data_IF_114907697319
#
_entry.id   IF_114907697319
#
_cell.length_a   1.000
_cell.length_b   1.000
_cell.length_c   1.000
_cell.angle_alpha   90.00
_cell.angle_beta   90.00
_cell.angle_gamma   90.00
#
_symmetry.space_group_name_H-M   'P 1'
#
loop_
_entity.id
_entity.type
_entity.pdbx_description
1 polymer ?
#
# COMPACT_ATOMS: atom_id res chain seq x y z
N UNK A 1 19.88 17.56 4.23
CA UNK A 1 18.49 17.69 4.74
C UNK A 1 17.71 17.92 4.19
N UNK A 2 16.53 16.67 3.39
CA UNK A 2 15.47 17.11 2.50
C UNK A 2 14.41 18.09 3.13
N UNK A 3 13.98 19.05 2.60
CA UNK A 3 12.89 19.67 3.27
C UNK A 3 11.52 19.65 3.07
N UNK A 4 11.58 18.64 2.61
CA UNK A 4 9.77 17.96 2.50
C UNK A 4 9.85 17.41 3.48
N UNK A 5 10.95 16.57 4.28
CA UNK A 5 10.71 15.95 5.87
C UNK A 5 10.26 17.32 6.74
N UNK A 6 10.85 17.79 6.72
CA UNK A 6 11.13 19.59 7.75
C UNK A 6 9.38 19.88 7.68
N UNK A 7 8.81 19.96 6.58
CA UNK A 7 7.59 20.81 6.30
C UNK A 7 6.42 20.11 6.18
N UNK A 8 6.18 19.01 5.22
CA UNK A 8 5.29 18.27 4.56
C UNK A 8 5.10 16.75 5.53
N UNK A 9 6.55 16.28 5.72
CA UNK A 9 6.10 14.86 6.43
C UNK A 9 5.31 15.02 7.56
N UNK A 10 5.32 13.63 7.56
CA UNK A 10 4.45 13.41 8.72
C UNK A 10 5.57 13.02 10.15
N UNK A 11 5.40 13.76 11.13
CA UNK A 11 6.90 14.31 11.68
C UNK A 11 7.75 13.32 12.38
N UNK A 12 6.83 12.41 12.90
CA UNK A 12 6.49 11.05 13.42
C UNK A 12 7.29 9.62 12.85
N UNK A 13 8.57 9.51 13.12
CA UNK A 13 9.07 7.96 11.97
C UNK A 13 8.40 6.62 12.78
N UNK A 14 7.46 6.00 11.77
CA UNK A 14 6.92 5.00 12.43
C UNK A 14 7.60 3.90 12.59
N UNK A 15 8.82 3.94 11.77
CA UNK A 15 9.61 2.03 11.98
C UNK A 15 10.52 2.24 12.80
N UNK A 16 11.09 2.15 14.16
CA UNK A 16 11.93 2.56 14.85
C UNK A 16 13.56 1.84 14.78
N UNK A 17 13.11 0.80 13.62
CA UNK A 17 14.28 0.05 12.85
C UNK A 17 14.99 0.15 11.64
N UNK A 18 16.38 0.05 11.79
CA UNK A 18 17.34 0.79 10.42
C UNK A 18 16.80 -0.31 9.45
N UNK A 19 16.35 0.41 7.86
CA UNK A 19 16.16 -0.13 6.93
C UNK A 19 17.45 -1.52 6.16
N UNK A 20 16.38 -2.19 5.54
CA UNK A 20 17.80 -3.69 5.53
C UNK A 20 18.27 -2.38 3.91
N UNK A 21 19.63 -3.17 4.12
CA UNK A 21 20.72 -2.66 2.93
C UNK A 21 20.37 -3.14 1.59
N UNK A 22 19.33 -4.03 1.42
CA UNK A 22 18.83 -4.43 -0.01
C UNK A 22 17.68 -3.84 -0.47
N UNK A 23 16.97 -3.06 0.60
CA UNK A 23 15.82 -2.42 0.51
C UNK A 23 15.42 -2.19 -0.80
N UNK A 24 14.39 -2.72 -1.62
CA UNK A 24 14.04 -2.50 -3.29
C UNK A 24 12.84 -2.08 -3.43
N UNK A 25 11.88 -2.11 -1.97
CA UNK A 25 10.56 -1.50 -2.14
C UNK A 25 9.90 -1.73 -0.82
N UNK A 26 9.00 -0.67 -0.96
CA UNK A 26 8.16 -0.03 0.31
C UNK A 26 6.98 -0.59 0.32
N UNK A 27 6.33 -1.64 0.54
CA UNK A 27 4.29 -1.77 0.63
C UNK A 27 4.07 -1.15 1.76
N UNK A 28 3.15 0.18 1.66
CA UNK A 28 2.20 0.47 2.62
C UNK A 28 1.05 0.19 2.78
N UNK A 29 0.09 0.16 3.74
CA UNK A 29 -0.63 -0.73 3.74
C UNK A 29 -1.50 0.21 5.31
N UNK A 30 -2.65 0.85 4.52
CA UNK A 30 -3.31 1.39 5.83
C UNK A 30 -4.38 0.43 6.10
N UNK A 31 -4.93 0.38 7.76
CA UNK A 31 -5.79 -0.45 8.43
C UNK A 31 -6.03 0.16 9.46
N UNK A 32 -7.76 0.36 9.10
CA UNK A 32 -8.78 0.49 9.85
C UNK A 32 -9.71 -0.15 9.95
N UNK A 33 -9.99 -0.66 11.56
CA UNK A 33 -11.03 -1.48 11.87
C UNK A 33 -11.39 -2.63 10.65
N UNK A 34 -10.12 -3.20 10.38
CA UNK A 34 -10.06 -4.54 9.60
C UNK A 34 -10.07 -5.83 10.03
N UNK A 35 -11.27 -6.73 9.83
CA UNK A 35 -11.77 -7.61 10.27
C UNK A 35 -10.23 -9.04 10.40
N UNK A 36 -9.65 -9.09 9.47
CA UNK A 36 -8.63 -9.29 8.67
C UNK A 36 -7.69 -9.17 7.31
N UNK A 37 -6.58 -8.85 7.85
CA UNK A 37 -5.45 -8.77 6.91
C UNK A 37 -4.39 -9.86 6.69
N UNK A 38 -4.37 -11.07 7.05
CA UNK A 38 -4.00 -11.97 6.64
C UNK A 38 -3.94 -12.36 5.09
N UNK A 39 -5.01 -13.05 4.52
CA UNK A 39 -4.73 -13.17 3.35
C UNK A 39 -3.94 -11.82 2.32
N UNK A 40 -4.25 -10.91 2.50
CA UNK A 40 -3.21 -9.61 2.35
C UNK A 40 -1.93 -10.33 1.93
N UNK A 41 -1.38 -10.26 3.50
CA UNK A 41 -0.23 -10.46 4.13
C UNK A 41 0.19 -12.04 3.44
N UNK A 42 -0.56 -12.84 3.16
CA UNK A 42 -0.32 -14.14 3.19
C UNK A 42 0.17 -14.12 1.41
N UNK A 43 -0.39 -13.61 0.59
CA UNK A 43 -0.62 -13.10 -1.18
C UNK A 43 0.47 -12.48 -1.33
N UNK A 44 1.02 -11.65 -0.66
CA UNK A 44 2.34 -10.92 -0.54
C UNK A 44 3.46 -11.65 -0.21
N UNK A 45 3.31 -12.77 0.44
CA UNK A 45 4.26 -13.65 0.87
C UNK A 45 4.67 -14.49 0.17
N UNK A 46 3.67 -14.98 -0.75
CA UNK A 46 3.65 -15.73 -1.78
C UNK A 46 4.28 -15.65 -3.08
N UNK A 47 4.70 -14.09 -3.55
CA UNK A 47 4.69 -13.79 -4.76
C UNK A 47 6.32 -14.45 -4.78
N UNK A 48 6.44 -14.08 -6.02
CA UNK A 48 8.09 -14.39 -6.77
C UNK A 48 8.66 -13.01 -6.00
N UNK A 49 9.68 -13.59 -5.42
CA UNK A 49 10.57 -12.28 -4.84
C UNK A 49 11.55 -11.57 -6.13
N UNK A 50 11.44 -10.35 -5.34
CA UNK A 50 11.45 -9.25 -6.51
C UNK A 50 13.40 -9.56 -6.30
N UNK A 51 14.19 -8.54 -6.65
CA UNK A 51 15.34 -8.51 -6.38
C UNK A 51 15.37 -7.60 -4.98
N UNK A 52 16.51 -7.73 -4.18
CA UNK A 52 16.57 -7.05 -3.28
C UNK A 52 15.61 -7.44 -1.54
N UNK A 53 15.49 -6.34 -1.09
CA UNK A 53 14.30 -6.64 0.38
C UNK A 53 12.85 -5.61 -0.22
N UNK A 54 12.19 -6.27 0.40
CA UNK A 54 10.73 -6.00 0.27
C UNK A 54 10.00 -5.93 1.68
N UNK A 55 9.99 -4.40 2.29
CA UNK A 55 9.39 -3.97 3.63
C UNK A 55 8.29 -3.26 3.66
N UNK A 56 7.04 -4.20 4.19
CA UNK A 56 5.84 -3.92 4.39
C UNK A 56 5.48 -3.21 5.60
N UNK A 57 5.10 -2.25 5.52
CA UNK A 57 4.10 -1.28 6.91
C UNK A 57 2.99 -1.16 6.97
N UNK A 58 2.35 -1.91 7.63
CA UNK A 58 0.86 -1.97 8.10
C UNK A 58 1.19 -0.64 8.85
N UNK A 59 -0.16 0.41 8.37
CA UNK A 59 -0.22 1.47 9.39
C UNK A 59 -1.98 1.45 10.35
N UNK A 60 -1.84 0.41 11.15
CA UNK A 60 -2.91 0.43 11.65
C UNK A 60 -3.02 2.17 12.68
N UNK A 61 -4.39 2.63 11.91
CA UNK A 61 -4.68 3.86 12.27
C UNK A 61 -6.03 3.87 12.96
N UNK A 62 -6.44 5.13 13.91
CA UNK A 62 -8.05 5.24 14.09
C UNK A 62 -8.13 6.86 14.26
N UNK A 63 -9.15 7.71 14.65
CA UNK A 63 -9.91 8.44 14.82
C UNK A 63 -9.49 8.72 16.33
N UNK A 64 -8.88 9.89 16.79
CA UNK A 64 -9.26 10.32 18.37
C UNK A 64 -11.01 9.95 18.71
N UNK A 65 -10.85 9.18 19.67
CA UNK A 65 -12.38 9.31 20.44
C UNK A 65 -13.14 8.29 19.38
N UNK A 66 -12.07 7.14 18.59
CA UNK A 66 -12.99 5.93 18.38
C UNK A 66 -13.33 4.85 19.05
N UNK A 67 -14.67 4.46 18.92
CA UNK A 67 -15.38 3.49 19.10
C UNK A 67 -15.07 2.37 19.93
N UNK A 68 -15.20 2.08 21.01
CA UNK A 68 -14.40 0.51 21.82
C UNK A 68 -14.34 -0.90 20.77
N UNK A 69 -15.25 -1.03 19.72
CA UNK A 69 -15.58 -1.94 19.05
C UNK A 69 -14.43 -1.32 18.02
N UNK A 70 -13.95 -0.43 17.77
CA UNK A 70 -12.93 -0.40 16.73
C UNK A 70 -11.48 -0.61 17.15
N UNK A 71 -11.50 0.15 18.62
CA UNK A 71 -10.09 -0.23 19.00
C UNK A 71 -9.86 -1.52 19.42
N UNK A 72 -10.68 -2.41 19.55
CA UNK A 72 -10.65 -3.60 20.03
C UNK A 72 -10.65 -4.10 18.96
N UNK A 73 -10.72 -3.83 17.42
CA UNK A 73 -10.25 -4.62 16.77
C UNK A 73 -9.06 -4.61 16.10
N UNK A 74 -8.68 -2.82 16.53
CA UNK A 74 -7.16 -2.53 15.40
C UNK A 74 -6.20 -3.00 16.71
N UNK A 75 -6.50 -3.58 17.96
CA UNK A 75 -5.58 -4.36 18.98
C UNK A 75 -5.67 -5.94 18.46
N UNK A 76 -6.79 -6.15 17.97
CA UNK A 76 -6.80 -7.88 17.60
C UNK A 76 -5.98 -7.90 16.61
N UNK A 77 -5.77 -6.74 15.20
CA UNK A 77 -4.88 -7.01 14.22
C UNK A 77 -3.84 -7.38 14.83
N UNK A 78 -3.33 -6.13 15.46
CA UNK A 78 -1.45 -6.04 15.78
C UNK A 78 -1.30 -6.65 16.68
N UNK A 79 -2.39 -8.17 17.31
CA UNK A 79 -1.97 -8.97 18.26
C UNK A 79 -1.58 -10.17 16.80
N UNK A 80 -3.09 -9.88 16.29
CA UNK A 80 -2.72 -10.97 14.56
C UNK A 80 -1.08 -10.90 13.97
N UNK A 81 -1.17 -9.48 13.91
CA UNK A 81 0.38 -8.95 12.92
C UNK A 81 1.94 -9.40 13.79
N UNK A 82 1.47 -9.50 15.25
CA UNK A 82 2.36 -10.29 16.00
C UNK A 82 2.99 -11.67 16.17
N UNK A 83 1.39 -12.47 15.95
CA UNK A 83 1.60 -13.39 15.78
C UNK A 83 2.26 -14.56 14.33
N UNK A 84 1.51 -13.29 13.28
CA UNK A 84 1.68 -14.08 11.78
C UNK A 84 3.35 -14.06 12.03
N UNK A 85 4.46 -13.24 12.30
CA UNK A 85 5.89 -13.60 12.77
C UNK A 85 6.14 -14.85 12.53
N UNK A 86 5.96 -15.88 11.42
CA UNK A 86 6.56 -17.17 11.54
C UNK A 86 7.61 -17.27 9.84
N UNK A 87 8.51 -18.08 10.39
CA UNK A 87 9.80 -18.06 9.03
C UNK A 87 9.48 -16.70 7.86
N UNK A 88 9.87 -15.69 8.11
CA UNK A 88 9.92 -14.76 7.57
C UNK A 88 10.88 -14.65 6.68
N UNK A 89 10.72 -14.77 5.26
CA UNK A 89 11.95 -15.17 4.11
C UNK A 89 13.09 -14.10 3.78
N UNK A 90 13.99 -14.06 4.20
CA UNK A 90 15.25 -12.81 4.17
C UNK A 90 14.67 -12.11 2.96
N UNK A 91 14.15 -11.86 1.99
CA UNK A 91 13.69 -11.15 0.92
C UNK A 91 12.11 -10.21 1.50
N UNK A 92 12.27 -10.27 2.84
CA UNK A 92 10.63 -9.83 3.48
C UNK A 92 10.98 -9.38 4.84
N UNK A 93 10.15 -8.65 4.94
CA UNK A 93 10.29 -7.79 6.35
C UNK A 93 9.04 -7.11 6.50
N UNK A 94 8.62 -7.62 7.75
CA UNK A 94 7.06 -6.91 7.83
C UNK A 94 6.89 -5.79 9.18
N UNK A 95 6.47 -4.89 9.14
CA UNK A 95 6.27 -3.66 10.35
C UNK A 95 5.00 -3.25 10.69
N UNK A 96 4.67 -3.05 11.61
CA UNK A 96 3.15 -2.35 11.88
C UNK A 96 3.48 -1.10 12.75
N UNK A 97 2.66 0.03 12.67
CA UNK A 97 3.10 1.15 13.41
C UNK A 97 1.50 1.18 13.68
N UNK A 98 1.08 1.97 15.02
CA UNK A 98 -0.37 2.20 15.99
C UNK A 98 -0.40 3.46 15.44
N UNK A 99 -1.80 4.76 15.01
CA UNK A 99 -1.04 5.58 14.86
C UNK A 99 -3.20 6.26 15.11
N UNK A 100 -3.09 7.05 16.12
CA UNK A 100 -4.11 7.62 16.81
C UNK A 100 -3.99 9.40 15.54
N UNK A 101 -5.50 9.62 15.11
CA UNK A 101 -5.08 10.53 14.31
C UNK A 101 -6.30 11.42 14.52
N UNK A 102 -6.00 12.54 14.27
CA UNK A 102 -6.76 13.82 14.73
C UNK A 102 -8.45 13.05 14.22
N UNK A 103 -9.38 13.24 15.12
CA UNK A 103 -10.88 12.72 14.09
C UNK A 103 -11.17 13.27 12.99
N UNK A 104 -11.28 14.48 12.71
CA UNK A 104 -11.43 15.29 11.28
C UNK A 104 -10.45 15.26 10.06
N UNK A 105 -9.42 14.68 10.51
CA UNK A 105 -8.34 14.23 9.20
C UNK A 105 -8.16 12.77 9.15
N UNK A 106 -9.08 11.85 10.14
CA UNK A 106 -8.47 10.77 10.42
C UNK A 106 -8.77 9.49 9.24
N UNK A 107 -9.17 9.82 8.15
CA UNK A 107 -9.19 9.29 7.00
C UNK A 107 -8.10 8.22 6.63
N UNK A 108 -8.06 7.56 5.44
CA UNK A 108 -7.32 6.54 4.77
C UNK A 108 -6.58 7.46 4.32
N UNK A 109 -6.26 8.73 3.85
CA UNK A 109 -5.22 9.13 2.99
C UNK A 109 -4.24 9.58 4.26
N UNK A 110 -4.36 9.95 5.68
CA UNK A 110 -3.53 10.30 5.92
C UNK A 110 -2.86 9.13 6.86
N UNK A 111 -3.19 8.48 7.19
CA UNK A 111 -2.65 6.97 7.05
C UNK A 111 -1.63 6.47 6.47
N UNK A 112 -2.28 6.46 4.65
CA UNK A 112 -1.14 6.05 3.87
C UNK A 112 0.11 7.27 3.43
N UNK A 113 -0.37 8.48 3.66
CA UNK A 113 0.60 9.71 3.76
C UNK A 113 1.80 9.15 4.98
N UNK A 114 1.47 9.38 5.99
CA UNK A 114 2.17 8.94 7.08
C UNK A 114 3.19 7.18 7.13
N UNK A 115 1.80 6.18 6.84
CA UNK A 115 3.39 5.04 5.92
C UNK A 115 4.22 5.73 4.73
N UNK A 116 3.89 6.55 3.85
CA UNK A 116 4.23 6.47 2.49
C UNK A 116 5.43 7.47 2.86
N UNK A 117 5.77 8.59 4.04
CA UNK A 117 6.19 9.38 4.03
C UNK A 117 7.67 8.82 5.37
N UNK A 118 7.17 7.76 5.88
CA UNK A 118 8.11 6.78 6.59
C UNK A 118 8.81 5.68 5.60
N UNK A 119 8.25 5.27 4.88
CA UNK A 119 8.89 4.67 3.07
C UNK A 119 10.17 5.79 3.20
N UNK A 120 9.67 6.75 2.40
CA UNK A 120 10.87 7.75 1.95
C UNK A 120 11.53 7.77 2.60
N UNK A 121 11.48 8.02 4.19
CA UNK A 121 12.65 8.33 4.77
C UNK A 121 13.73 7.37 5.07
N UNK A 122 13.69 5.85 4.94
CA UNK A 122 13.93 4.41 4.86
C UNK A 122 14.95 4.71 3.87
N UNK A 123 14.47 4.96 2.47
CA UNK A 123 15.21 5.24 1.03
C UNK A 123 16.31 6.09 1.38
N UNK A 124 15.86 7.11 1.92
CA UNK A 124 16.74 8.43 2.47
C UNK A 124 17.59 8.45 3.05
N UNK A 125 17.45 7.19 4.17
CA UNK A 125 18.39 6.42 4.74
C UNK A 125 19.61 5.57 4.31
N UNK A 126 19.18 5.38 3.16
CA UNK A 126 19.98 4.51 2.27
C UNK A 126 19.96 5.13 0.82
N UNK A 127 20.47 6.46 1.09
CA UNK A 127 20.63 7.28 -0.22
C UNK A 127 20.00 6.64 -1.24
N UNK A 128 19.04 5.97 -1.35
CA UNK A 128 18.54 5.43 -2.80
C UNK A 128 17.39 6.45 -3.20
N UNK A 129 17.23 7.88 -3.94
CA UNK A 129 16.27 8.54 -4.42
C UNK A 129 15.48 8.03 -4.51
N UNK A 130 15.64 7.55 -5.73
CA UNK A 130 14.64 6.16 -6.53
C UNK A 130 13.95 5.13 -5.80
N UNK A 131 13.35 5.10 -4.77
CA UNK A 131 12.74 4.13 -3.97
C UNK A 131 11.64 3.55 -4.57
N UNK A 132 10.95 2.12 -4.64
CA UNK A 132 9.78 2.83 -4.93
C UNK A 132 8.68 1.87 -3.86
N UNK A 133 8.06 2.88 -4.03
CA UNK A 133 6.75 2.75 -2.80
C UNK A 133 5.34 2.29 -3.25
N UNK A 134 4.76 1.19 -2.75
CA UNK A 134 3.63 0.41 -3.07
C UNK A 134 2.50 0.48 -2.22
N UNK A 135 1.24 1.68 -2.55
CA UNK A 135 -0.18 1.72 -1.33
C UNK A 135 -0.43 0.28 -1.67
N UNK A 136 -1.17 -0.42 -0.94
CA UNK A 136 -2.03 -1.41 -1.46
C UNK A 136 -2.88 -1.40 0.10
N UNK A 137 -4.34 -1.84 -0.06
CA UNK A 137 -5.51 -1.78 0.59
C UNK A 137 -5.37 -2.78 1.51
N UNK A 138 -6.00 -2.79 2.40
CA UNK A 138 -5.85 -3.69 3.71
C UNK A 138 -6.22 -5.44 3.33
N UNK A 139 -7.54 -5.33 2.70
CA UNK A 139 -8.79 -6.58 2.21
C UNK A 139 -8.25 -7.27 0.86
N UNK A 140 -7.02 -6.67 0.35
CA UNK A 140 -6.85 -7.10 -1.21
C UNK A 140 -6.02 -8.23 -1.15
N UNK A 141 -6.35 -9.22 -2.18
CA UNK A 141 -5.14 -10.25 -2.49
C UNK A 141 -4.10 -9.73 -3.60
N UNK A 142 -3.02 -10.03 -3.57
CA UNK A 142 -2.47 -10.01 -5.28
C UNK A 142 -2.05 -11.37 -5.77
N UNK A 143 -1.50 -10.92 -7.07
CA UNK A 143 -1.07 -11.68 -8.19
C UNK A 143 0.37 -12.52 -7.55
N UNK A 144 0.78 -13.61 -7.91
CA UNK A 144 2.04 -14.00 -7.46
C UNK A 144 3.52 -13.67 -8.28
N UNK A 145 2.76 -12.41 -9.22
CA UNK A 145 3.95 -11.99 -10.35
C UNK A 145 4.06 -10.61 -10.06
N UNK A 146 3.17 -10.29 -8.95
CA UNK A 146 2.71 -8.56 -8.82
C UNK A 146 4.20 -7.91 -7.92
N UNK A 147 4.49 -8.34 -6.90
CA UNK A 147 6.25 -7.82 -6.61
C UNK A 147 6.97 -7.55 -7.96
N UNK A 148 7.42 -8.92 -8.84
CA UNK A 148 8.56 -8.76 -9.53
C UNK A 148 7.87 -7.78 -10.97
N UNK A 149 6.80 -7.78 -10.90
CA UNK A 149 5.89 -6.86 -12.18
C UNK A 149 6.36 -5.26 -11.75
N UNK A 150 6.19 -4.52 -10.35
CA UNK A 150 6.40 -3.44 -10.33
C UNK A 150 7.46 -3.13 -9.94
N UNK A 151 8.99 -4.03 -9.67
CA UNK A 151 9.98 -4.27 -9.84
C UNK A 151 11.01 -3.55 -11.31
N UNK A 152 10.39 -4.94 -12.13
CA UNK A 152 10.74 -4.35 -13.22
C UNK A 152 10.38 -3.79 -14.62
N UNK A 153 8.89 -2.66 -13.74
CA UNK A 153 8.64 -1.78 -14.30
C UNK A 153 9.23 -0.46 -14.07
N UNK A 154 9.55 -0.61 -12.40
CA UNK A 154 9.59 0.88 -11.86
C UNK A 154 11.85 0.73 -12.21
N UNK A 155 12.27 -0.45 -12.19
CA UNK A 155 14.06 -0.72 -11.64
C UNK A 155 14.17 -1.44 -12.62
N UNK A 156 13.73 -1.44 -13.76
CA UNK A 156 14.43 -2.31 -15.28
C UNK A 156 14.13 -1.36 -16.48
N UNK A 157 13.16 -0.99 -16.28
CA UNK A 157 12.50 0.40 -17.77
C UNK A 157 13.51 1.01 -17.61
N UNK A 158 13.82 0.96 -19.06
CA UNK A 158 14.60 2.17 -19.57
C UNK A 158 13.78 3.64 -19.17
N UNK A 159 12.76 3.81 -19.27
CA UNK A 159 11.71 4.96 -19.28
C UNK A 159 11.10 4.45 -18.00
N UNK A 160 11.71 4.80 -17.01
CA UNK A 160 11.01 4.02 -15.11
C UNK A 160 9.55 5.45 -15.43
N UNK A 161 8.55 5.17 -14.71
CA UNK A 161 7.21 5.70 -14.44
C UNK A 161 7.93 6.75 -13.46
N UNK A 162 7.31 7.52 -13.02
CA UNK A 162 7.44 8.39 -11.71
C UNK A 162 5.95 8.01 -11.00
N UNK A 163 4.83 7.28 -11.59
CA UNK A 163 4.04 6.77 -10.51
C UNK A 163 2.62 5.72 -11.63
N UNK A 164 2.03 4.64 -10.97
CA UNK A 164 1.42 4.07 -11.77
C UNK A 164 0.29 3.34 -10.94
N UNK A 165 -0.97 3.32 -11.57
CA UNK A 165 -1.99 2.30 -11.00
C UNK A 165 -1.72 0.65 -11.50
N UNK A 166 -1.99 0.10 -10.57
CA UNK A 166 -1.85 -1.46 -10.95
C UNK A 166 -3.28 -1.77 -11.24
N UNK A 167 -3.30 -2.97 -12.00
CA UNK A 167 -4.46 -3.36 -12.61
C UNK A 167 -5.09 -4.39 -11.81
N UNK A 168 -6.90 -4.11 -11.38
CA UNK A 168 -7.44 -4.41 -10.40
C UNK A 168 -8.65 -5.09 -11.42
N UNK A 169 -8.98 -6.18 -10.20
CA UNK A 169 -10.20 -6.75 -10.09
C UNK A 169 -11.25 -7.34 -8.81
N UNK A 170 -12.56 -6.80 -9.25
CA UNK A 170 -13.05 -7.02 -7.51
C UNK A 170 -13.54 -8.45 -8.03
N UNK A 171 -13.31 -9.49 -6.60
CA UNK A 171 -14.23 -10.98 -6.64
C UNK A 171 -15.67 -10.97 -6.96
N UNK A 172 -16.05 -11.95 -8.36
CA UNK A 172 -17.38 -11.91 -8.49
C UNK A 172 -18.13 -12.83 -7.30
N UNK A 173 -18.86 -12.64 -6.52
CA UNK A 173 -19.84 -13.44 -5.75
C UNK A 173 -20.60 -14.14 -6.81
N UNK A 174 -21.04 -15.17 -6.23
CA UNK A 174 -22.75 -15.82 -6.35
C UNK A 174 -23.68 -15.25 -6.60
N UNK A 175 -23.82 -14.93 -5.52
CA UNK A 175 -25.01 -13.81 -5.36
C UNK A 175 -25.34 -12.74 -6.42
N UNK A 176 -25.87 -12.84 -7.05
CA UNK A 176 -26.65 -12.52 -8.39
C UNK A 176 -26.36 -11.23 -8.71
N UNK A 177 -27.38 -10.42 -7.72
CA UNK A 177 -27.45 -8.70 -7.61
C UNK A 177 -26.00 -8.13 -7.16
N UNK A 178 -25.28 -8.89 -6.22
CA UNK A 178 -23.80 -8.26 -6.13
C UNK A 178 -22.91 -8.82 -7.21
N UNK A 179 -23.06 -9.80 -7.88
CA UNK A 179 -22.41 -9.39 -8.78
C UNK A 179 -22.80 -8.86 -9.70
N UNK A 180 -23.79 -8.36 -9.69
CA UNK A 180 -24.60 -7.91 -11.31
C UNK A 180 -23.97 -6.49 -10.92
N UNK A 181 -24.50 -6.20 -9.63
CA UNK A 181 -23.99 -4.84 -9.29
C UNK A 181 -21.92 -4.63 -9.41
N UNK A 182 -21.71 -5.23 -9.43
CA UNK A 182 -19.38 -5.32 -9.15
C UNK A 182 -19.54 -5.05 -10.75
N UNK A 183 -20.31 -5.88 -11.62
CA UNK A 183 -20.13 -5.87 -13.20
C UNK A 183 -20.42 -4.39 -13.47
N UNK A 184 -21.20 -4.19 -12.97
CA UNK A 184 -21.82 -2.51 -13.61
C UNK A 184 -21.10 -1.89 -12.88
N UNK A 185 -20.37 -1.82 -11.98
CA UNK A 185 -19.24 -1.12 -11.64
C UNK A 185 -17.87 -0.83 -12.33
N UNK A 186 -17.33 -2.02 -12.37
CA UNK A 186 -16.00 -2.50 -12.95
C UNK A 186 -16.40 -1.91 -14.61
N UNK A 187 -17.38 -2.32 -15.45
CA UNK A 187 -17.87 -1.42 -16.46
C UNK A 187 -17.44 -0.15 -16.72
N UNK A 188 -18.59 0.55 -15.33
CA UNK A 188 -18.51 2.07 -15.76
C UNK A 188 -16.92 2.75 -15.62
N UNK A 189 -15.99 2.12 -14.60
CA UNK A 189 -14.89 2.86 -14.43
C UNK A 189 -13.74 2.43 -15.79
N UNK A 190 -14.12 1.28 -16.23
CA UNK A 190 -12.84 0.97 -17.31
C UNK A 190 -13.45 1.58 -18.63
N UNK A 191 -14.97 1.59 -18.92
CA UNK A 191 -15.14 2.70 -19.54
C UNK A 191 -15.32 4.13 -19.83
N UNK A 192 -15.18 4.80 -18.74
CA UNK A 192 -14.73 5.90 -18.32
C UNK A 192 -13.62 6.44 -18.75
N UNK A 193 -12.13 5.31 -18.24
CA UNK A 193 -10.77 6.01 -18.62
C UNK A 193 -10.56 4.98 -20.40
N UNK A 194 -11.73 4.46 -20.71
CA UNK A 194 -11.36 4.38 -22.14
C UNK A 194 -11.66 5.41 -22.96
N UNK A 195 -12.98 5.65 -22.13
CA UNK A 195 -13.43 6.90 -23.51
C UNK A 195 -12.22 8.70 -23.03
N UNK A 196 -11.59 8.82 -22.11
CA UNK A 196 -10.78 9.82 -21.34
C UNK A 196 -10.07 9.47 -22.93
N UNK A 197 -8.99 8.63 -22.72
CA UNK A 197 -8.35 7.98 -23.50
C UNK A 197 -8.71 7.60 -25.02
N UNK A 198 -10.05 7.92 -25.86
CA UNK A 198 -10.62 7.71 -26.88
C UNK A 198 -10.64 9.66 -27.65
N UNK A 199 -10.59 10.60 -26.11
CA UNK A 199 -10.59 11.58 -26.73
C UNK A 199 -9.28 12.70 -26.50
N UNK A 200 -8.31 11.33 -26.25
CA UNK A 200 -7.22 12.14 -26.60
C UNK A 200 -6.85 13.13 -25.01
N UNK A 201 -7.60 12.50 -24.05
CA UNK A 201 -7.40 13.36 -22.67
C UNK A 201 -6.07 12.87 -21.83
N UNK A 202 -4.83 13.70 -21.63
CA UNK A 202 -3.90 13.46 -21.45
C UNK A 202 -3.14 12.51 -19.95
N UNK A 203 -4.51 12.82 -19.33
CA UNK A 203 -4.59 11.94 -17.44
C UNK A 203 -6.15 10.75 -17.82
N UNK A 204 -5.57 9.78 -19.30
CA UNK A 204 -6.47 9.18 -19.37
C UNK A 204 -6.22 7.93 -17.97
N UNK A 205 -5.92 8.11 -16.73
CA UNK A 205 -5.89 6.65 -16.09
C UNK A 205 -7.27 6.42 -14.38
N UNK A 206 -7.31 5.40 -14.36
CA UNK A 206 -7.80 5.48 -13.48
C UNK A 206 -7.40 5.83 -12.15
N UNK A 207 -8.57 6.67 -11.45
CA UNK A 207 -8.46 7.85 -10.30
C UNK A 207 -8.97 6.56 -9.18
N UNK A 208 -9.54 6.00 -9.04
CA UNK A 208 -10.10 4.92 -8.22
C UNK A 208 -9.31 3.58 -8.42
N UNK A 209 -8.82 3.16 -7.56
CA UNK A 209 -8.38 1.36 -7.47
C UNK A 209 -7.52 1.34 -6.21
N UNK A 210 -7.23 -0.42 -5.98
CA UNK A 210 -6.45 -0.52 -4.99
C UNK A 210 -5.61 -0.48 -4.55
N UNK A 211 -4.73 -0.22 -5.75
CA UNK A 211 -3.15 0.03 -5.63
C UNK A 211 -2.33 1.39 -6.75
N UNK A 212 -1.89 2.09 -6.30
CA UNK A 212 -1.09 3.16 -6.31
C UNK A 212 0.92 3.18 -6.03
N UNK A 213 1.38 3.11 -7.51
CA UNK A 213 2.81 3.02 -7.06
C UNK A 213 3.26 4.47 -7.37
N UNK A 214 4.53 4.44 -6.48
CA UNK A 214 5.17 6.32 -6.81
C UNK A 214 6.67 5.42 -6.77
N UNK A 215 7.30 6.31 -7.43
CA UNK A 215 8.92 6.32 -7.12
C UNK A 215 9.09 7.41 -6.59
N UNK A 216 10.30 7.60 -5.59
CA UNK A 216 10.48 8.18 -4.72
C UNK A 216 11.49 9.18 -5.49
N UNK A 217 11.24 10.40 -6.00
CA UNK A 217 12.27 11.65 -6.55
C UNK A 217 11.79 12.47 -5.76
#
# INVERSE_FOLDING_TARGET
MNRYFERYAFAQSLIGKAPAKGLSMVVVIPCYNEPDLLPTLNSLLACTPPPGVVEVLIVVNEPDGAAAAVQQQNRQTLHSLKRWQTEVKPWFALHSAYLTLPAKTAGVGLARKAGMDDAARRFELLHKPHGVIVCLDADCTVAPNYLTAIYDTFCRSKQPPIGAVVYFEHPLPEESRLRSGIVQYELHLRYYVQALAHIGYPFAHHTVGSTIVVRQD
#
